data_IF_481661685562
#
_entry.id   IF_481661685562
#
_cell.length_a   1.000
_cell.length_b   1.000
_cell.length_c   1.000
_cell.angle_alpha   90.00
_cell.angle_beta   90.00
_cell.angle_gamma   90.00
#
_symmetry.space_group_name_H-M   'P 1'
#
loop_
_entity.id
_entity.type
_entity.pdbx_description
1 polymer ?
#
# COMPACT_ATOMS: atom_id res chain seq x y z
N UNK A 1 10.50 -4.61 -9.71
CA UNK A 1 10.09 -5.12 -7.79
C UNK A 1 9.34 -3.86 -7.92
N UNK A 2 10.18 -2.62 -7.55
CA UNK A 2 9.54 -1.07 -7.35
C UNK A 2 8.52 -0.98 -8.62
N UNK A 3 8.24 -0.93 -9.36
CA UNK A 3 7.72 -0.18 -10.45
C UNK A 3 6.39 -1.12 -10.54
N UNK A 4 6.47 -2.50 -10.08
CA UNK A 4 5.21 -3.48 -9.55
C UNK A 4 4.31 -2.36 -8.33
N UNK A 5 5.06 -2.30 -7.75
CA UNK A 5 4.76 -1.40 -6.09
C UNK A 5 3.77 -0.34 -6.73
N UNK A 6 4.37 0.73 -7.38
CA UNK A 6 3.93 2.09 -7.91
C UNK A 6 3.11 1.49 -8.61
N UNK A 7 2.58 0.70 -9.57
CA UNK A 7 1.43 0.54 -10.38
C UNK A 7 0.19 0.24 -9.26
N UNK A 8 0.51 -0.64 -8.48
CA UNK A 8 -0.73 -1.06 -7.38
C UNK A 8 -0.92 -0.21 -6.91
N UNK A 9 -0.45 0.35 -6.10
CA UNK A 9 -0.45 1.99 -5.76
C UNK A 9 -1.50 2.59 -6.08
N UNK A 10 -0.74 3.10 -7.25
CA UNK A 10 -1.50 3.98 -8.18
C UNK A 10 -3.00 3.43 -8.61
N UNK A 11 -3.06 2.12 -9.07
CA UNK A 11 -4.46 1.60 -9.18
C UNK A 11 -5.46 1.94 -7.76
N UNK A 12 -4.81 1.42 -6.92
CA UNK A 12 -5.34 1.32 -5.46
C UNK A 12 -5.80 2.68 -4.73
N UNK A 13 -5.32 3.81 -5.25
CA UNK A 13 -5.43 4.57 -5.35
C UNK A 13 -6.56 5.63 -5.79
N UNK A 14 -6.99 4.91 -6.98
CA UNK A 14 -7.92 5.53 -7.65
C UNK A 14 -9.54 5.18 -6.59
N UNK A 15 -9.04 4.13 -5.43
CA UNK A 15 -10.52 3.89 -4.40
C UNK A 15 -9.73 4.10 -2.91
N UNK A 16 -9.13 4.95 -2.73
CA UNK A 16 -8.29 5.54 -1.72
C UNK A 16 -9.15 5.14 -0.06
N UNK A 17 -10.02 4.89 -0.09
CA UNK A 17 -10.80 4.58 0.80
C UNK A 17 -11.35 2.98 0.80
N UNK A 18 -11.65 2.50 0.53
CA UNK A 18 -11.84 0.77 0.12
C UNK A 18 -10.21 0.33 0.16
N UNK A 19 -9.21 0.94 -0.26
CA UNK A 19 -8.01 0.75 -0.44
C UNK A 19 -7.56 0.34 1.24
N UNK A 20 -7.89 2.01 1.86
CA UNK A 20 -7.39 1.88 3.55
C UNK A 20 -8.01 1.24 4.44
N UNK A 21 -9.58 0.61 3.93
CA UNK A 21 -10.57 -0.32 4.43
C UNK A 21 -9.40 -1.90 4.40
N UNK A 22 -9.33 -2.15 3.59
CA UNK A 22 -8.65 -3.36 2.68
C UNK A 22 -7.12 -3.38 3.73
N UNK A 23 -6.54 -2.62 4.02
CA UNK A 23 -5.30 -2.10 4.42
C UNK A 23 -4.98 -2.68 5.83
N UNK A 24 -6.58 -2.77 6.89
CA UNK A 24 -6.44 -3.13 7.89
C UNK A 24 -6.25 -4.37 8.42
N UNK A 25 -6.36 -5.09 7.46
CA UNK A 25 -5.70 -6.84 7.60
C UNK A 25 -4.19 -6.76 7.73
N UNK A 26 -3.59 -5.91 7.20
CA UNK A 26 -2.12 -5.75 7.07
C UNK A 26 -1.02 -4.76 8.24
N UNK A 27 -1.88 -4.40 9.04
CA UNK A 27 -1.36 -3.88 10.32
C UNK A 27 -0.37 -4.85 11.26
N UNK A 28 0.06 -4.23 11.44
CA UNK A 28 1.29 -5.23 12.41
C UNK A 28 1.95 -6.46 11.96
N UNK A 29 1.67 -6.94 10.89
CA UNK A 29 2.31 -7.96 10.20
C UNK A 29 3.93 -7.87 10.17
N UNK A 30 4.47 -8.61 10.50
CA UNK A 30 5.80 -8.97 10.41
C UNK A 30 6.85 -9.48 9.68
N UNK A 31 7.82 -9.47 8.90
CA UNK A 31 8.28 -10.17 7.75
C UNK A 31 9.85 -8.84 7.66
N UNK A 32 10.28 -9.43 6.19
CA UNK A 32 11.44 -8.95 5.56
C UNK A 32 11.58 -7.46 5.66
N UNK A 33 11.63 -6.38 6.24
CA UNK A 33 12.20 -4.88 5.49
C UNK A 33 12.46 -4.65 4.26
N UNK A 34 12.40 -3.74 3.40
CA UNK A 34 12.77 -3.68 1.96
C UNK A 34 12.39 -2.22 1.76
N UNK A 35 13.05 -1.26 1.28
CA UNK A 35 13.20 -0.35 0.58
C UNK A 35 12.53 -0.15 -0.90
N UNK A 36 11.60 0.67 -0.82
CA UNK A 36 10.82 1.13 -1.85
C UNK A 36 10.85 2.70 -2.39
N UNK A 37 11.18 2.61 -3.37
CA UNK A 37 11.67 4.28 -4.11
C UNK A 37 10.07 4.73 -4.86
N UNK A 38 9.33 5.36 -4.19
CA UNK A 38 8.00 6.39 -4.92
C UNK A 38 8.28 7.62 -5.46
N UNK A 39 7.68 8.05 -6.25
CA UNK A 39 7.48 9.19 -6.56
C UNK A 39 6.95 9.93 -5.38
N UNK A 40 7.61 11.28 -4.53
CA UNK A 40 7.60 12.10 -3.85
C UNK A 40 5.71 12.64 -3.47
N UNK A 41 4.94 12.63 -4.51
CA UNK A 41 3.76 13.00 -4.52
C UNK A 41 2.45 11.74 -4.21
N UNK A 42 3.12 10.74 -4.59
CA UNK A 42 2.47 9.17 -4.25
C UNK A 42 2.67 9.12 -2.56
N UNK A 43 4.01 9.29 -2.16
CA UNK A 43 4.45 8.95 -0.99
C UNK A 43 3.61 9.86 -0.40
N UNK A 44 3.50 11.36 -0.49
CA UNK A 44 2.93 12.22 0.40
C UNK A 44 1.77 11.52 0.28
N UNK A 45 0.99 11.03 -0.83
CA UNK A 45 -0.93 10.62 -0.53
C UNK A 45 -0.66 9.78 0.56
N UNK A 46 0.13 8.68 0.22
CA UNK A 46 0.01 7.43 1.25
C UNK A 46 0.05 8.08 2.24
N UNK A 47 1.04 8.91 2.73
CA UNK A 47 0.85 9.29 4.13
C UNK A 47 -0.10 10.04 4.74
N UNK A 48 -1.03 11.15 3.62
CA UNK A 48 -2.15 11.75 4.91
C UNK A 48 -2.94 10.42 4.40
N UNK A 49 -3.37 9.60 3.61
CA UNK A 49 -4.31 8.58 4.01
C UNK A 49 -4.05 7.64 5.30
N UNK A 50 -3.00 7.18 5.06
CA UNK A 50 -2.53 6.46 6.57
C UNK A 50 -3.20 7.40 7.47
N UNK A 51 -2.76 8.78 7.89
CA UNK A 51 -3.20 9.34 9.25
C UNK A 51 -4.76 9.71 9.48
N UNK A 52 -5.31 9.77 8.06
CA UNK A 52 -6.92 9.91 8.16
C UNK A 52 -7.78 8.88 8.42
N UNK A 53 -6.88 7.52 8.31
CA UNK A 53 -7.60 6.40 8.12
C UNK A 53 -7.28 5.65 9.22
N UNK A 54 -6.35 5.84 10.35
CA UNK A 54 -5.74 4.99 11.54
C UNK A 54 -5.01 3.78 10.90
N UNK A 55 -4.04 3.98 9.80
CA UNK A 55 -3.74 3.19 9.22
C UNK A 55 -1.94 3.28 9.24
N UNK A 56 -1.22 2.25 8.17
CA UNK A 56 0.12 2.89 8.16
C UNK A 56 0.32 2.56 6.76
N UNK A 57 1.73 2.90 5.89
CA UNK A 57 2.10 3.15 4.64
C UNK A 57 2.54 1.18 4.07
N UNK A 58 2.89 1.17 5.39
CA UNK A 58 3.16 -0.48 5.05
C UNK A 58 1.94 -1.41 4.58
N UNK A 59 0.72 -0.91 5.82
CA UNK A 59 -0.54 -1.79 5.44
C UNK A 59 -1.16 -1.38 3.88
N UNK A 60 -1.03 -0.04 3.51
CA UNK A 60 -1.29 0.15 2.43
C UNK A 60 -1.02 -0.44 1.38
N UNK A 61 0.84 -0.71 1.46
CA UNK A 61 1.55 -0.68 0.17
C UNK A 61 1.15 -2.59 0.33
N UNK A 62 1.07 -3.06 1.24
CA UNK A 62 0.72 -4.77 1.17
C UNK A 62 -1.33 -5.10 0.64
N UNK A 63 -2.02 -4.13 1.05
CA UNK A 63 -3.30 -3.77 0.62
C UNK A 63 -3.07 -3.53 -1.06
N UNK A 64 -2.69 -2.63 -1.74
CA UNK A 64 -2.55 -2.74 -2.76
C UNK A 64 -1.53 -3.66 -3.19
N UNK A 65 -0.55 -4.52 -3.16
CA UNK A 65 0.06 -5.55 -4.12
C UNK A 65 -1.09 -6.59 -4.15
N UNK A 66 -1.49 -7.33 -2.54
CA UNK A 66 -2.45 -8.48 -2.77
C UNK A 66 -3.44 -8.03 -3.30
N UNK A 67 -4.03 -6.93 -3.09
CA UNK A 67 -5.63 -6.58 -4.62
C UNK A 67 -5.07 -7.05 -5.94
N UNK A 68 -3.89 -6.43 -6.45
CA UNK A 68 -3.37 -6.14 -7.73
C UNK A 68 -2.21 -7.59 -8.18
N UNK A 69 -2.11 -8.18 -7.23
CA UNK A 69 -1.27 -9.38 -7.36
C UNK A 69 -1.67 -10.63 -6.51
N UNK A 70 -3.29 -11.49 -6.73
CA UNK A 70 -3.19 -11.99 -5.52
C UNK A 70 -2.13 -13.65 -5.69
N UNK A 71 -1.78 -13.52 -6.96
CA UNK A 71 -0.84 -14.96 -7.30
C UNK A 71 0.84 -14.99 -6.90
N UNK A 72 0.98 -13.69 -6.38
CA UNK A 72 2.49 -13.09 -6.32
C UNK A 72 2.37 -13.75 -4.25
N UNK A 73 1.48 -13.96 -3.67
CA UNK A 73 1.26 -13.81 -2.21
C UNK A 73 1.52 -14.92 -1.77
N UNK A 74 1.72 -16.12 -2.14
CA UNK A 74 1.84 -17.36 -1.71
C UNK A 74 2.75 -17.98 -1.34
#
# INVERSE_FOLDING_TARGET
MTELVRVAIADGLTDAAALAKSSRQFQGVSGRRSTVDLPADLHKTLKVIAAQHDTSVQALLLAAIHRTYPDLTT
#
